data_IF_813829724719
#
_entry.id   IF_813829724719
#
_cell.length_a   1.000
_cell.length_b   1.000
_cell.length_c   1.000
_cell.angle_alpha   90.00
_cell.angle_beta   90.00
_cell.angle_gamma   90.00
#
_symmetry.space_group_name_H-M   'P 1'
#
loop_
_entity.id
_entity.type
_entity.pdbx_description
1 polymer ?
#
# COMPACT_ATOMS: atom_id res chain seq x y z
N UNK A 1 11.80 -5.51 6.15
CA UNK A 1 12.28 -6.03 7.16
C UNK A 1 10.76 -6.18 7.71
N UNK A 2 10.00 -5.11 8.25
CA UNK A 2 8.67 -5.20 9.01
C UNK A 2 7.98 -5.97 8.14
N UNK A 3 7.49 -5.70 6.91
CA UNK A 3 6.83 -6.28 6.24
C UNK A 3 6.58 -7.77 6.58
N UNK A 4 7.34 -8.53 5.86
CA UNK A 4 7.64 -10.23 5.62
C UNK A 4 7.55 -10.22 7.61
N UNK A 5 8.22 -9.82 8.76
CA UNK A 5 8.57 -10.09 9.97
C UNK A 5 6.60 -9.73 10.49
N UNK A 6 6.15 -9.34 10.10
CA UNK A 6 4.63 -8.64 10.49
C UNK A 6 4.07 -9.90 9.85
N UNK A 7 3.98 -10.40 8.56
CA UNK A 7 3.07 -11.59 7.92
C UNK A 7 3.52 -12.80 8.75
N UNK A 8 4.61 -12.98 8.87
CA UNK A 8 5.33 -14.08 9.34
C UNK A 8 4.90 -14.49 10.99
N UNK A 9 4.67 -13.20 11.89
CA UNK A 9 4.40 -13.28 12.81
C UNK A 9 2.56 -13.43 12.92
N UNK A 10 1.94 -13.22 12.04
CA UNK A 10 0.72 -13.64 12.34
C UNK A 10 0.24 -14.96 11.33
N UNK A 11 1.17 -15.19 9.99
CA UNK A 11 0.72 -16.75 9.19
C UNK A 11 1.50 -17.66 9.11
N UNK A 12 3.03 -16.98 10.07
CA UNK A 12 3.33 -18.55 9.87
C UNK A 12 3.13 -19.90 10.23
N UNK A 13 4.08 -21.14 9.30
CA UNK A 13 3.51 -22.32 9.52
C UNK A 13 3.27 -22.93 10.70
N UNK A 14 4.01 -22.49 11.78
CA UNK A 14 4.14 -22.95 13.44
C UNK A 14 4.13 -22.17 14.13
N UNK A 15 3.67 -22.51 15.39
CA UNK A 15 4.21 -21.81 16.76
C UNK A 15 5.03 -21.31 16.86
N UNK A 16 6.20 -21.65 16.78
CA UNK A 16 7.70 -21.46 16.89
C UNK A 16 8.15 -20.29 16.20
N UNK A 17 8.10 -19.88 14.86
CA UNK A 17 8.28 -19.34 13.58
C UNK A 17 6.86 -18.35 14.25
N UNK A 18 6.29 -18.49 14.53
CA UNK A 18 5.40 -16.99 14.69
C UNK A 18 5.91 -16.27 15.84
N UNK A 19 5.98 -16.92 16.99
CA UNK A 19 6.73 -16.32 18.09
C UNK A 19 7.69 -15.71 17.86
N UNK A 20 9.49 -16.17 17.04
CA UNK A 20 10.29 -15.52 16.80
C UNK A 20 10.26 -14.87 16.15
N UNK A 21 9.12 -14.55 14.31
CA UNK A 21 8.83 -13.71 13.75
C UNK A 21 8.28 -12.06 14.58
N UNK A 22 7.66 -12.41 16.05
CA UNK A 22 6.68 -11.47 16.89
C UNK A 22 8.22 -10.64 17.70
N UNK A 23 9.24 -11.11 17.91
CA UNK A 23 10.17 -11.19 18.50
C UNK A 23 10.58 -10.24 17.49
N UNK A 24 11.68 -10.61 16.67
CA UNK A 24 12.49 -10.16 15.88
C UNK A 24 11.75 -8.49 14.84
N UNK A 25 10.13 -8.57 14.98
CA UNK A 25 9.11 -7.64 14.41
C UNK A 25 9.54 -6.42 15.47
N UNK A 26 9.07 -6.71 16.69
CA UNK A 26 9.59 -6.13 17.87
C UNK A 26 10.76 -5.03 17.45
N UNK A 27 11.99 -6.23 17.69
CA UNK A 27 13.20 -5.38 17.81
C UNK A 27 13.39 -4.43 16.16
N UNK A 28 12.88 -4.75 15.26
CA UNK A 28 12.79 -4.03 14.53
C UNK A 28 11.94 -3.03 14.28
N UNK A 29 10.64 -2.86 15.03
CA UNK A 29 9.93 -1.78 15.15
C UNK A 29 10.48 -0.52 15.94
N UNK A 30 11.06 -1.05 17.15
CA UNK A 30 12.23 -0.07 18.27
C UNK A 30 13.55 0.72 17.51
N UNK A 31 13.35 0.40 16.10
CA UNK A 31 14.86 0.82 15.44
C UNK A 31 13.61 1.55 14.37
N UNK A 32 12.51 1.43 13.86
CA UNK A 32 11.67 1.92 12.80
C UNK A 32 11.79 3.72 13.23
N UNK A 33 11.50 4.36 11.99
CA UNK A 33 11.63 6.07 12.35
C UNK A 33 10.69 6.33 11.47
N UNK A 34 9.33 6.53 11.39
CA UNK A 34 8.36 6.64 10.62
C UNK A 34 8.80 8.42 9.89
N UNK A 35 9.55 9.26 10.45
CA UNK A 35 9.88 10.72 10.25
C UNK A 35 10.77 10.39 8.96
N UNK A 36 11.72 9.53 9.05
CA UNK A 36 12.78 8.70 8.05
C UNK A 36 12.85 8.29 6.58
N UNK A 37 11.90 7.46 6.75
CA UNK A 37 11.18 6.51 6.02
C UNK A 37 10.20 7.21 4.67
N UNK A 38 10.93 6.97 3.41
CA UNK A 38 10.10 7.32 2.17
C UNK A 38 8.76 6.59 2.32
N UNK A 39 8.12 7.09 1.13
CA UNK A 39 7.05 6.73 0.93
C UNK A 39 6.62 5.48 0.90
N UNK A 40 7.39 4.91 0.03
CA UNK A 40 7.29 3.70 -0.31
C UNK A 40 7.77 2.24 1.28
N UNK A 41 8.84 2.76 1.81
CA UNK A 41 9.38 2.26 2.94
C UNK A 41 8.23 2.43 4.16
N UNK A 42 7.68 3.65 4.09
CA UNK A 42 6.38 3.38 4.82
C UNK A 42 5.39 2.52 4.52
N UNK A 43 5.07 2.29 2.88
CA UNK A 43 4.03 1.68 2.86
C UNK A 43 3.81 -0.02 3.06
N UNK A 44 5.24 -0.26 2.84
CA UNK A 44 5.67 -1.49 2.91
C UNK A 44 5.78 -2.00 5.14
N UNK A 45 6.40 -1.30 5.44
CA UNK A 45 6.38 -0.74 7.11
C UNK A 45 4.73 -0.90 7.22
N UNK A 46 3.59 -0.38 7.29
CA UNK A 46 2.42 -0.10 7.14
C UNK A 46 1.84 -1.34 7.13
N UNK A 47 2.42 -2.02 6.24
CA UNK A 47 1.22 -3.57 5.86
C UNK A 47 1.85 -4.64 6.62
N UNK A 48 3.30 -4.34 7.33
CA UNK A 48 3.51 -5.08 8.38
C UNK A 48 3.54 -5.19 9.76
N UNK A 49 2.91 -3.71 10.20
CA UNK A 49 2.16 -3.19 11.03
C UNK A 49 0.95 -3.45 10.66
N UNK A 50 -0.01 -3.81 9.98
CA UNK A 50 -0.82 -4.19 9.79
C UNK A 50 -1.19 -5.68 10.40
N UNK A 51 -0.78 -6.90 9.51
CA UNK A 51 -0.77 -8.01 9.65
C UNK A 51 -0.14 -8.27 11.34
N UNK A 52 0.31 -7.52 11.96
CA UNK A 52 1.28 -7.34 13.34
C UNK A 52 -0.05 -7.76 14.80
N UNK A 53 -0.41 -6.08 13.84
CA UNK A 53 -1.55 -5.47 14.97
C UNK A 53 -2.71 -6.39 15.06
N UNK A 54 -2.85 -7.03 13.88
CA UNK A 54 -4.07 -7.85 13.71
C UNK A 54 -4.04 -9.27 14.82
N UNK A 55 -3.13 -9.78 14.27
CA UNK A 55 -2.51 -11.05 15.13
C UNK A 55 -2.29 -10.59 16.52
N UNK A 56 -1.94 -9.25 17.38
CA UNK A 56 -1.52 -9.10 18.61
C UNK A 56 -2.65 -7.63 18.73
N UNK A 57 -3.89 -8.08 19.08
CA UNK A 57 -4.91 -6.78 19.26
C UNK A 57 -4.74 -5.93 20.47
N UNK A 58 -4.08 -6.36 21.11
CA UNK A 58 -3.27 -6.22 22.74
C UNK A 58 -2.50 -5.50 22.75
N UNK A 59 -1.31 -5.04 21.78
CA UNK A 59 -0.26 -4.64 22.10
C UNK A 59 -0.90 -3.21 21.43
N UNK A 60 -0.85 -2.35 22.24
CA UNK A 60 -1.16 -0.84 21.86
C UNK A 60 -0.01 0.01 21.00
N UNK A 61 1.22 -0.05 21.60
CA UNK A 61 2.64 0.31 20.47
C UNK A 61 2.85 0.18 19.87
N UNK A 62 2.79 -1.01 18.81
CA UNK A 62 2.27 -1.04 17.67
C UNK A 62 2.00 -0.29 16.71
N UNK A 63 0.35 -0.67 17.27
CA UNK A 63 -0.92 0.14 16.46
C UNK A 63 -0.89 1.65 16.91
N UNK A 64 0.20 2.50 18.05
CA UNK A 64 0.11 3.63 17.65
C UNK A 64 1.71 4.32 16.62
N UNK A 65 1.93 2.87 16.63
CA UNK A 65 3.51 3.11 15.17
C UNK A 65 2.72 3.24 14.25
N UNK A 66 1.81 2.05 13.78
CA UNK A 66 1.05 2.16 12.54
C UNK A 66 -0.19 3.71 12.04
N UNK A 67 -0.35 4.29 13.15
CA UNK A 67 -1.47 5.22 13.12
C UNK A 67 -0.19 6.75 12.89
N UNK A 68 1.06 7.07 13.36
CA UNK A 68 1.94 7.83 13.29
C UNK A 68 2.60 7.73 11.72
N UNK A 69 2.86 5.92 11.26
CA UNK A 69 3.37 6.12 10.04
C UNK A 69 2.20 6.30 9.14
N UNK A 70 1.23 6.25 9.55
CA UNK A 70 -0.19 6.51 8.11
C UNK A 70 -0.18 7.99 8.02
N UNK A 71 0.11 8.92 9.56
CA UNK A 71 -0.29 10.43 9.09
C UNK A 71 0.33 10.72 8.38
N UNK A 72 1.88 10.23 8.61
CA UNK A 72 2.66 10.91 8.09
C UNK A 72 2.91 10.42 6.26
N UNK A 73 2.67 9.39 5.91
CA UNK A 73 2.49 9.09 4.68
C UNK A 73 0.98 9.90 3.93
N UNK A 74 -0.09 9.88 4.79
CA UNK A 74 -1.16 10.57 3.82
C UNK A 74 -0.87 12.30 4.29
N UNK A 75 -0.19 12.77 5.05
CA UNK A 75 -0.04 14.49 4.76
C UNK A 75 1.19 14.41 3.31
N UNK A 76 1.85 13.41 2.66
CA UNK A 76 3.07 13.35 1.74
C UNK A 76 1.48 13.38 0.37
N UNK A 77 0.63 13.32 0.92
CA UNK A 77 -0.33 13.43 -0.66
C UNK A 77 -0.90 14.45 -1.15
N UNK A 78 -0.51 15.39 -1.93
CA UNK A 78 -1.16 16.70 -2.76
C UNK A 78 -2.33 16.61 -2.94
N UNK A 79 -3.33 17.51 -1.84
CA UNK A 79 -4.76 18.09 -1.83
C UNK A 79 -4.93 18.87 -2.97
N UNK A 80 -5.95 18.91 -3.34
CA UNK A 80 -6.41 19.73 -4.86
C UNK A 80 -6.11 19.71 -5.73
N UNK A 81 -4.71 18.99 -5.93
CA UNK A 81 -4.21 18.35 -7.10
C UNK A 81 -4.32 17.11 -8.31
N UNK A 82 -4.53 17.55 -9.62
CA UNK A 82 -4.66 15.92 -10.43
C UNK A 82 -3.24 15.01 -10.17
N UNK A 83 -2.52 15.30 -9.65
CA UNK A 83 -1.10 14.66 -9.57
C UNK A 83 -1.09 14.45 -7.86
N UNK A 84 -1.85 13.14 -7.80
CA UNK A 84 -2.17 12.78 -5.99
C UNK A 84 -0.96 11.48 -6.38
N UNK A 85 0.33 11.84 -5.87
CA UNK A 85 1.75 11.10 -5.80
C UNK A 85 2.60 11.93 -5.09
N UNK A 86 3.25 11.56 -4.04
CA UNK A 86 3.85 12.00 -3.14
C UNK A 86 5.24 11.93 -4.03
N UNK A 87 5.99 13.78 -4.39
CA UNK A 87 6.56 13.71 -5.46
C UNK A 87 6.03 13.75 -7.03
N UNK A 88 7.20 13.99 -7.71
CA UNK A 88 7.19 14.07 -9.14
C UNK A 88 7.21 13.09 -10.10
N UNK A 89 7.33 11.55 -9.45
CA UNK A 89 7.72 10.25 -9.90
C UNK A 89 6.78 9.24 -9.24
N UNK A 90 6.30 8.39 -9.87
CA UNK A 90 5.28 7.01 -9.90
C UNK A 90 6.54 6.18 -9.96
N UNK A 91 6.57 5.35 -9.62
CA UNK A 91 8.03 4.48 -9.95
C UNK A 91 7.44 2.58 -9.47
N UNK A 92 8.24 1.82 -9.32
CA UNK A 92 7.58 0.42 -9.39
C UNK A 92 6.87 0.55 -7.97
N UNK A 93 5.78 -1.23 -8.52
CA UNK A 93 5.15 -0.92 -7.01
C UNK A 93 4.13 -0.30 -6.41
N UNK A 94 3.74 0.29 -7.54
CA UNK A 94 2.92 1.68 -6.83
C UNK A 94 0.94 1.22 -6.19
N UNK A 95 0.48 0.25 -6.80
CA UNK A 95 0.02 -0.04 -5.78
C UNK A 95 0.33 -0.06 -3.93
N UNK A 96 1.13 -0.73 -3.69
CA UNK A 96 1.45 -0.76 -2.40
C UNK A 96 1.56 0.88 -1.51
N UNK A 97 1.46 1.97 -1.70
CA UNK A 97 1.15 3.09 -1.34
C UNK A 97 -0.96 3.05 -0.79
N UNK A 98 -1.21 3.31 -2.17
CA UNK A 98 -2.88 3.16 -1.71
C UNK A 98 -3.72 1.96 -0.54
N UNK A 99 -2.81 0.89 -1.00
CA UNK A 99 -3.13 -0.65 -0.20
C UNK A 99 -2.54 -0.09 1.39
N UNK A 100 -1.51 -0.01 2.15
CA UNK A 100 -1.11 0.57 3.14
C UNK A 100 -2.03 1.35 4.04
N UNK A 101 -2.92 2.51 2.94
CA UNK A 101 -3.58 3.84 3.70
C UNK A 101 -4.98 2.68 3.63
N UNK A 102 -5.21 1.73 2.92
CA UNK A 102 -6.67 1.11 3.57
C UNK A 102 -6.35 0.24 4.51
N UNK A 103 -5.20 -0.58 4.77
CA UNK A 103 -5.26 -1.26 5.22
C UNK A 103 -4.61 -0.67 6.82
N UNK A 104 -4.24 0.75 6.83
CA UNK A 104 -3.79 1.61 8.17
C UNK A 104 -5.74 1.82 8.57
N UNK A 105 -6.60 2.32 7.23
CA UNK A 105 -7.80 2.65 7.61
C UNK A 105 -8.65 1.45 8.28
N UNK A 106 -8.35 0.67 8.28
CA UNK A 106 -9.16 -0.69 8.68
C UNK A 106 -8.56 -0.63 10.44
N UNK A 107 -7.07 -0.91 10.03
CA UNK A 107 -6.77 -1.02 11.47
C UNK A 107 -6.74 -0.06 12.70
N UNK A 108 -6.91 1.08 12.12
CA UNK A 108 -7.56 2.40 13.46
C UNK A 108 -8.88 2.72 13.28
N UNK A 109 -9.51 2.25 12.33
CA UNK A 109 -10.71 2.99 12.52
C UNK A 109 -10.94 4.30 11.44
N UNK A 110 -10.11 5.11 10.94
CA UNK A 110 -9.93 6.37 10.18
C UNK A 110 -10.05 6.68 8.92
N UNK A 111 -10.94 7.16 8.53
CA UNK A 111 -11.58 7.47 7.18
C UNK A 111 -10.62 7.97 6.72
N UNK A 112 -10.06 8.63 6.91
CA UNK A 112 -9.00 9.84 6.06
C UNK A 112 -8.35 9.23 5.82
N UNK A 113 -7.64 8.50 5.96
CA UNK A 113 -6.81 7.08 5.32
C UNK A 113 -7.30 6.66 4.51
N UNK A 114 -8.47 5.92 4.62
CA UNK A 114 -9.33 5.71 3.38
C UNK A 114 -9.61 6.41 1.73
N UNK A 115 -10.00 7.32 2.29
CA UNK A 115 -10.27 8.76 1.72
C UNK A 115 -9.13 8.99 0.31
N UNK A 116 -7.89 8.86 1.06
CA UNK A 116 -6.36 9.27 0.74
C UNK A 116 -6.35 8.05 -0.66
N UNK A 117 -6.50 7.38 0.42
CA UNK A 117 -5.80 5.64 -0.84
C UNK A 117 -6.87 5.67 -1.84
N UNK A 118 -8.25 5.88 -1.79
CA UNK A 118 -9.13 6.17 -3.12
C UNK A 118 -8.95 7.26 -3.94
N UNK A 119 -8.38 8.14 -3.38
CA UNK A 119 -8.31 9.33 -4.36
C UNK A 119 -6.52 9.09 -4.91
N UNK A 120 -5.96 8.29 -4.55
CA UNK A 120 -4.65 7.22 -5.00
C UNK A 120 -4.49 6.17 -5.77
N UNK A 121 -5.75 5.55 -5.67
CA UNK A 121 -6.01 4.60 -6.53
C UNK A 121 -6.27 4.83 -7.76
N UNK A 122 -7.45 5.93 -7.57
CA UNK A 122 -8.28 6.75 -9.03
C UNK A 122 -7.15 7.21 -9.88
N UNK A 123 -6.29 7.84 -9.26
CA UNK A 123 -5.11 8.39 -9.64
C UNK A 123 -4.37 7.67 -10.44
N UNK A 124 -3.73 6.10 -10.30
CA UNK A 124 -3.13 5.43 -10.36
C UNK A 124 -3.88 4.65 -11.74
N UNK A 125 -5.40 4.60 -11.47
CA UNK A 125 -5.96 3.72 -12.31
C UNK A 125 -6.25 4.85 -13.76
N UNK A 126 -6.01 6.11 -13.91
CA UNK A 126 -5.81 7.04 -15.40
C UNK A 126 -4.78 6.16 -16.28
N UNK A 127 -3.77 5.67 -15.15
CA UNK A 127 -2.41 5.34 -16.11
C UNK A 127 -2.45 4.00 -16.46
N UNK A 128 -3.05 3.32 -15.56
CA UNK A 128 -3.38 1.45 -15.45
C UNK A 128 -4.56 0.87 -16.45
N UNK A 129 -5.71 1.95 -16.41
CA UNK A 129 -6.72 1.42 -17.04
C UNK A 129 -6.92 3.08 -17.78
N UNK A 130 -6.16 3.56 -19.41
CA UNK A 130 -6.58 4.55 -20.31
C UNK A 130 -8.03 4.60 -20.88
N UNK A 131 -8.21 3.08 -21.28
CA UNK A 131 -9.67 2.68 -21.42
C UNK A 131 -10.56 1.87 -20.88
N UNK A 132 -11.73 2.35 -20.82
CA UNK A 132 -12.83 1.76 -19.07
C UNK A 132 -13.00 0.23 -19.09
N UNK A 133 -12.63 -0.45 -20.03
CA UNK A 133 -13.16 -1.47 -20.79
C UNK A 133 -11.43 -2.50 -21.23
N UNK A 134 -10.88 -1.71 -21.19
CA UNK A 134 -9.76 -2.13 -21.46
C UNK A 134 -8.33 -3.06 -20.62
N UNK A 135 -7.46 -3.65 -21.26
CA UNK A 135 -6.26 -4.52 -20.30
C UNK A 135 -5.61 -3.67 -19.77
N UNK A 136 -4.83 -4.67 -18.39
CA UNK A 136 -4.21 -3.75 -17.32
C UNK A 136 -3.13 -3.07 -18.16
N UNK A 137 -2.49 -1.77 -18.38
CA UNK A 137 -1.33 -1.21 -18.43
C UNK A 137 -0.58 -0.81 -17.39
N UNK A 138 0.92 -1.74 -17.47
CA UNK A 138 1.68 -1.19 -16.22
C UNK A 138 2.56 -0.07 -16.69
N UNK A 139 2.73 0.82 -15.24
CA UNK A 139 3.77 1.77 -15.34
C UNK A 139 5.08 1.30 -16.06
N UNK A 140 5.64 1.21 -17.17
CA UNK A 140 6.97 0.77 -17.42
C UNK A 140 7.99 1.66 -16.62
N UNK A 141 9.37 0.35 -16.32
CA UNK A 141 10.29 0.91 -15.51
C UNK A 141 11.66 1.66 -16.22
N UNK A 142 11.47 1.64 -17.86
CA UNK A 142 12.12 2.32 -18.85
C UNK A 142 11.50 4.26 -19.51
N UNK A 143 11.75 4.57 -17.73
CA UNK A 143 11.09 6.04 -17.90
C UNK A 143 10.66 6.05 -16.42
N UNK A 144 9.38 5.18 -15.77
CA UNK A 144 8.69 5.71 -14.87
C UNK A 144 7.45 6.45 -15.38
N UNK A 145 6.21 7.02 -14.83
CA UNK A 145 5.88 8.02 -14.57
C UNK A 145 6.38 9.37 -14.22
N UNK A 146 6.73 10.65 -15.10
CA UNK A 146 6.90 11.32 -14.30
C UNK A 146 6.08 12.74 -14.80
N UNK A 147 5.80 13.57 -13.59
CA UNK A 147 4.78 14.64 -13.45
C UNK A 147 4.81 15.14 -14.87
N UNK A 148 3.49 15.55 -15.33
CA UNK A 148 3.24 16.60 -16.82
C UNK A 148 3.89 15.35 -18.08
N UNK A 149 4.08 14.37 -17.83
CA UNK A 149 4.65 12.93 -19.04
C UNK A 149 3.25 12.26 -19.10
N UNK A 150 3.49 11.28 -20.13
CA UNK A 150 2.80 9.99 -20.25
C UNK A 150 3.44 8.73 -19.49
N UNK A 151 2.76 7.86 -18.92
CA UNK A 151 3.49 6.72 -17.98
C UNK A 151 4.61 6.23 -19.39
N UNK A 152 5.39 5.55 -19.24
CA UNK A 152 6.37 4.79 -19.55
C UNK A 152 5.88 3.36 -20.26
N UNK A 153 5.30 2.87 -21.43
CA UNK A 153 5.04 1.94 -21.47
C UNK A 153 5.84 0.30 -21.47
N UNK A 154 7.29 0.53 -22.07
CA UNK A 154 8.35 -0.21 -21.78
C UNK A 154 8.78 -1.08 -20.42
N UNK A 155 9.48 -2.59 -19.93
CA UNK A 155 10.02 -2.66 -19.14
C UNK A 155 8.90 -2.89 -17.92
N UNK A 156 7.64 -3.45 -18.06
CA UNK A 156 6.71 -3.58 -17.13
C UNK A 156 7.09 -4.95 -16.40
N UNK A 157 6.65 -4.86 -15.39
CA UNK A 157 7.11 -5.99 -13.83
C UNK A 157 5.95 -6.48 -13.54
N UNK A 158 5.94 -7.65 -13.46
CA UNK A 158 4.64 -8.57 -12.46
C UNK A 158 4.47 -8.07 -11.19
N UNK A 159 5.48 -7.37 -10.58
CA UNK A 159 5.08 -6.86 -9.08
C UNK A 159 4.42 -5.96 -8.90
N UNK A 160 3.99 -4.70 -9.94
CA UNK A 160 3.38 -3.70 -9.76
C UNK A 160 1.76 -4.57 -10.41
N UNK A 161 1.64 -5.11 -10.73
CA UNK A 161 0.19 -5.89 -11.39
C UNK A 161 -0.19 -6.56 -9.68
N UNK A 162 0.78 -7.31 -8.79
CA UNK A 162 0.51 -7.96 -8.09
C UNK A 162 -0.11 -6.44 -6.55
N UNK A 163 0.99 -5.76 -6.96
CA UNK A 163 0.44 -4.85 -5.66
C UNK A 163 -0.27 -3.87 -6.33
N UNK A 164 -1.32 -3.63 -7.49
CA UNK A 164 -2.59 -3.19 -8.03
C UNK A 164 -3.70 -3.93 -7.49
N UNK A 165 -3.53 -5.31 -7.53
CA UNK A 165 -4.58 -6.36 -7.62
C UNK A 165 -5.23 -6.41 -6.01
N UNK A 166 -3.74 -6.35 -5.36
CA UNK A 166 -4.10 -6.34 -3.62
C UNK A 166 -4.96 -4.88 -3.05
N UNK A 167 -4.33 -3.96 -3.91
CA UNK A 167 -5.07 -2.47 -3.33
C UNK A 167 -6.28 -2.39 -3.63
N UNK A 168 -6.78 -2.84 -4.97
CA UNK A 168 -8.49 -2.73 -5.68
C UNK A 168 -9.14 -3.79 -4.99
N UNK A 169 -8.64 -4.66 -4.32
CA UNK A 169 -9.46 -6.28 -3.50
C UNK A 169 -9.68 -5.53 -1.99
N UNK A 170 -8.61 -4.69 -1.73
CA UNK A 170 -8.51 -4.05 -0.27
C UNK A 170 -9.53 -3.02 -0.16
N UNK A 171 -9.74 -2.14 -1.62
CA UNK A 171 -10.51 -1.31 -2.08
C UNK A 171 -12.34 -1.23 -1.53
N UNK A 172 -12.25 -3.20 -2.79
CA UNK A 172 -13.56 -3.55 -2.48
C UNK A 172 -13.93 -3.82 -1.41
N UNK A 173 -13.44 -4.65 -0.63
CA UNK A 173 -13.83 -4.95 0.94
C UNK A 173 -14.36 -3.78 1.45
N UNK A 174 -13.15 -2.63 1.45
CA UNK A 174 -13.37 -1.42 2.39
C UNK A 174 -15.02 -0.44 1.86
N UNK A 175 -15.19 -0.72 0.24
CA UNK A 175 -15.99 0.45 -0.10
C UNK A 175 -17.61 -0.64 -0.38
N UNK A 176 -17.47 -1.50 -0.64
CA UNK A 176 -18.38 -2.59 -1.47
C UNK A 176 -18.65 -1.95 -2.84
N UNK A 177 -18.08 -1.27 -3.50
CA UNK A 177 -17.83 -0.21 -4.95
C UNK A 177 -17.67 -1.83 -5.93
N UNK A 178 -18.65 -1.57 -6.58
CA UNK A 178 -17.82 -3.43 -7.43
C UNK A 178 -16.60 -2.93 -8.60
N UNK A 179 -16.83 -1.60 -9.02
CA UNK A 179 -15.66 -1.25 -9.98
C UNK A 179 -14.18 -1.58 -9.49
N UNK A 180 -14.13 -1.69 -8.01
CA UNK A 180 -12.64 -1.91 -7.60
C UNK A 180 -12.49 -3.38 -7.39
N UNK A 181 -13.41 -4.51 -8.08
CA UNK A 181 -13.50 -6.27 -7.59
C UNK A 181 -13.29 -5.68 -9.52
N UNK A 182 -13.92 -5.41 -10.16
CA UNK A 182 -13.84 -5.68 -11.84
C UNK A 182 -12.66 -5.15 -11.55
N UNK A 183 -12.04 -4.16 -11.25
CA UNK A 183 -10.15 -3.77 -11.64
C UNK A 183 -9.52 -5.14 -10.92
N UNK A 184 -9.75 -5.03 -9.74
CA UNK A 184 -8.42 -6.74 -9.18
C UNK A 184 -8.82 -7.75 -10.57
N UNK A 185 -9.92 -8.21 -11.16
CA UNK A 185 -10.44 -9.62 -11.97
C UNK A 185 -9.44 -8.99 -13.34
N UNK A 186 -9.64 -8.02 -13.77
CA UNK A 186 -9.00 -7.28 -15.39
C UNK A 186 -7.43 -7.19 -15.14
N UNK A 187 -7.11 -7.04 -13.41
CA UNK A 187 -5.25 -6.99 -13.51
C UNK A 187 -4.81 -8.49 -13.52
N UNK A 188 -5.78 -9.37 -13.01
CA UNK A 188 -5.27 -10.99 -13.17
C UNK A 188 -5.39 -11.63 -14.51
N UNK A 189 -6.51 -11.03 -15.40
CA UNK A 189 -6.65 -11.74 -16.94
C UNK A 189 -5.28 -11.45 -17.75
#
# INVERSE_FOLDING_TARGET
>A
LLWGLGHASAQGVDEPMRRQAAALFRDALSAFRPELAGPMESSYALQGLHAYVRAFPGESGPRERLRTAANRLAARLPAGSDWVWPGDRVTYDSGRLPLALLLAAEAVGDDRYREAALRTLRFLERANFPEAKGPLRLIGNSGWWERGRDPAAHDQQPIDASGLVEAYAAAWRATRDPRWLGRAESATA
#
